data_IF_121634084018
#
_entry.id   IF_121634084018
#
_cell.length_a   1.000
_cell.length_b   1.000
_cell.length_c   1.000
_cell.angle_alpha   90.00
_cell.angle_beta   90.00
_cell.angle_gamma   90.00
#
_symmetry.space_group_name_H-M   'P 1'
#
loop_
_entity.id
_entity.type
_entity.pdbx_description
1 polymer ?
#
# COMPACT_ATOMS: atom_id res chain seq x y z
N UNK A 1 12.28 -3.74 -12.61
CA UNK A 1 12.41 -2.20 -13.25
C UNK A 1 13.60 -1.70 -12.08
N UNK A 2 14.16 -0.52 -12.46
CA UNK A 2 15.00 0.10 -11.75
C UNK A 2 14.76 1.41 -11.60
N UNK A 3 15.39 2.11 -10.69
CA UNK A 3 14.84 3.78 -9.92
C UNK A 3 14.92 4.45 -11.51
N UNK A 4 15.71 4.57 -12.54
CA UNK A 4 16.16 5.03 -13.96
C UNK A 4 14.43 5.05 -14.58
N UNK A 5 14.24 3.93 -14.76
CA UNK A 5 12.92 3.89 -15.44
C UNK A 5 11.65 4.50 -14.53
N UNK A 6 11.87 4.69 -13.14
CA UNK A 6 10.49 5.74 -12.75
C UNK A 6 10.88 6.61 -12.73
N UNK A 7 12.30 7.36 -12.89
CA UNK A 7 12.20 9.11 -12.80
C UNK A 7 11.59 9.16 -14.61
N UNK A 8 12.20 7.96 -15.37
CA UNK A 8 12.01 9.04 -17.03
C UNK A 8 10.30 8.68 -16.95
N UNK A 9 9.31 7.63 -16.39
CA UNK A 9 8.24 7.31 -17.00
C UNK A 9 6.84 7.64 -15.92
N UNK A 10 7.46 8.00 -14.77
CA UNK A 10 6.40 7.97 -14.03
C UNK A 10 5.45 9.10 -13.88
N UNK A 11 4.50 9.25 -14.27
CA UNK A 11 3.45 10.18 -13.98
C UNK A 11 2.50 9.62 -12.72
N UNK A 12 1.73 11.06 -12.07
CA UNK A 12 0.86 11.04 -10.89
C UNK A 12 -0.50 10.00 -10.97
N UNK A 13 -1.27 10.20 -12.38
CA UNK A 13 -2.15 8.98 -12.25
C UNK A 13 -1.68 7.81 -12.14
N UNK A 14 -0.26 7.45 -12.19
CA UNK A 14 0.02 5.55 -12.39
C UNK A 14 0.67 5.68 -10.85
N UNK A 15 0.39 6.24 -10.24
CA UNK A 15 1.13 6.22 -8.87
C UNK A 15 0.90 4.32 -7.84
N UNK A 16 -0.51 4.36 -8.25
CA UNK A 16 -1.05 3.15 -7.74
C UNK A 16 -0.39 2.03 -8.82
N UNK A 17 -0.62 1.63 -9.81
CA UNK A 17 0.47 0.88 -10.44
C UNK A 17 1.87 0.54 -10.00
N UNK A 18 2.86 1.43 -10.31
CA UNK A 18 4.11 1.84 -9.32
C UNK A 18 4.18 1.06 -8.29
N UNK A 19 2.88 1.44 -7.26
CA UNK A 19 2.82 0.60 -5.83
C UNK A 19 2.61 -0.61 -6.13
N UNK A 20 1.84 -1.26 -7.01
CA UNK A 20 0.66 -2.45 -6.81
C UNK A 20 2.37 -3.56 -7.48
N UNK A 21 2.61 -2.98 -8.69
CA UNK A 21 4.10 -3.99 -10.10
C UNK A 21 5.11 -4.21 -8.66
N UNK A 22 5.50 -5.66 -9.52
CA UNK A 22 6.56 -6.08 -8.74
C UNK A 22 7.87 -5.39 -8.86
N UNK A 23 7.95 -3.78 -8.60
CA UNK A 23 9.21 -2.97 -8.59
C UNK A 23 10.23 -2.68 -6.99
N UNK A 24 11.30 -1.70 -6.97
CA UNK A 24 11.78 -1.59 -6.16
C UNK A 24 10.53 -0.74 -5.12
N UNK A 25 9.84 -0.05 -6.07
CA UNK A 25 8.98 0.84 -5.36
C UNK A 25 8.24 0.23 -4.13
N UNK A 26 7.72 -0.59 -4.21
CA UNK A 26 6.65 -1.01 -3.44
C UNK A 26 7.44 -1.63 -1.93
N UNK A 27 8.52 -2.36 -2.09
CA UNK A 27 9.61 -2.70 -0.95
C UNK A 27 10.07 -1.62 -0.40
N UNK A 28 10.10 -0.61 -0.97
CA UNK A 28 11.14 0.90 -0.67
C UNK A 28 10.35 1.54 0.45
N UNK A 29 8.77 1.36 -0.16
CA UNK A 29 8.21 2.78 0.06
C UNK A 29 7.36 2.00 1.84
N UNK A 30 6.95 0.28 1.39
CA UNK A 30 6.80 -0.21 3.05
C UNK A 30 8.07 -0.34 3.57
N UNK A 31 9.19 -0.54 3.47
CA UNK A 31 9.72 -0.73 4.26
C UNK A 31 10.65 0.53 5.01
N UNK A 32 10.35 1.74 4.47
CA UNK A 32 10.22 3.40 4.79
C UNK A 32 9.34 3.64 5.94
N UNK A 33 7.91 3.27 5.85
CA UNK A 33 6.68 3.44 6.55
C UNK A 33 7.45 2.44 7.56
N UNK A 34 7.46 1.42 8.19
CA UNK A 34 7.64 0.30 8.78
C UNK A 34 8.95 0.59 9.47
N UNK A 35 10.00 1.24 9.23
CA UNK A 35 11.15 1.61 9.93
C UNK A 35 10.66 2.90 10.61
N UNK A 36 9.82 3.65 10.37
CA UNK A 36 9.54 5.35 10.42
C UNK A 36 11.04 6.15 9.98
N UNK A 37 11.10 5.77 8.54
CA UNK A 37 12.48 6.65 8.31
C UNK A 37 11.85 8.26 7.06
N UNK A 38 11.68 8.76 8.16
CA UNK A 38 10.98 9.84 7.72
C UNK A 38 11.91 10.64 6.21
N UNK A 39 13.36 10.36 6.53
CA UNK A 39 14.53 11.09 5.10
C UNK A 39 13.83 10.17 4.28
N UNK A 40 13.65 8.71 4.43
CA UNK A 40 13.00 8.22 3.29
C UNK A 40 11.67 8.67 2.94
N UNK A 41 10.52 8.61 3.39
CA UNK A 41 9.32 9.08 3.14
C UNK A 41 9.53 10.91 3.04
N UNK A 42 10.23 11.26 3.07
CA UNK A 42 10.23 12.88 2.65
C UNK A 42 11.02 12.46 1.45
N UNK A 43 12.28 12.28 0.82
CA UNK A 43 12.41 12.12 -0.45
C UNK A 43 11.27 11.23 -1.50
N UNK A 44 10.25 10.99 -0.99
CA UNK A 44 9.07 10.04 -1.66
C UNK A 44 7.94 10.97 -1.69
N UNK A 45 7.85 12.21 -1.24
CA UNK A 45 6.87 12.62 -0.45
C UNK A 45 5.88 13.11 -1.28
N UNK A 46 6.63 13.12 -3.09
CA UNK A 46 5.51 13.47 -4.37
C UNK A 46 4.97 12.25 -4.78
N UNK A 47 5.74 11.19 -4.88
CA UNK A 47 4.75 9.99 -4.76
C UNK A 47 3.93 9.83 -4.02
N UNK A 48 4.31 9.40 -2.67
CA UNK A 48 3.52 9.44 -1.88
C UNK A 48 2.08 10.05 -1.56
N UNK A 49 2.34 11.68 -1.95
CA UNK A 49 0.71 12.71 -2.39
C UNK A 49 0.13 11.78 -3.62
N UNK A 50 0.65 11.46 -4.79
CA UNK A 50 -0.09 11.04 -5.58
C UNK A 50 -0.42 9.74 -5.22
N UNK A 51 -0.24 8.78 -4.54
CA UNK A 51 -0.15 7.47 -4.36
C UNK A 51 -1.48 7.60 -3.35
N UNK A 52 -1.95 8.45 -1.97
CA UNK A 52 -2.63 8.67 -1.21
C UNK A 52 -3.68 9.38 -2.10
N UNK A 53 -3.63 10.48 -3.57
CA UNK A 53 -4.91 11.21 -3.76
C UNK A 53 -5.54 10.16 -4.84
N UNK A 54 -4.94 8.97 -5.99
CA UNK A 54 -5.36 8.19 -6.42
C UNK A 54 -6.09 7.12 -5.69
N UNK A 55 -5.86 6.99 -4.75
CA UNK A 55 -6.51 5.83 -3.41
C UNK A 55 -7.64 6.70 -3.42
N UNK A 56 -7.77 7.87 -2.71
CA UNK A 56 -8.22 8.30 -2.63
C UNK A 56 -10.18 8.43 -3.58
N UNK A 57 -9.37 8.23 -4.58
CA UNK A 57 -10.57 8.84 -5.81
C UNK A 57 -10.75 7.53 -6.02
N UNK A 58 -10.53 6.27 -6.02
CA UNK A 58 -10.48 5.61 -6.82
C UNK A 58 -11.72 4.21 -5.23
N UNK A 59 -11.23 5.12 -4.36
CA UNK A 59 -12.49 4.78 -3.05
C UNK A 59 -13.64 5.90 -3.50
N UNK A 60 -13.58 6.32 -3.40
CA UNK A 60 -14.58 7.46 -3.81
C UNK A 60 -15.46 7.24 -5.07
N UNK A 61 -14.99 7.15 -6.21
CA UNK A 61 -15.28 6.72 -7.24
C UNK A 61 -16.25 4.98 -7.23
N UNK A 62 -15.54 3.93 -6.18
CA UNK A 62 -15.77 2.89 -6.07
C UNK A 62 -16.87 2.60 -4.66
N UNK A 63 -17.12 3.72 -4.09
CA UNK A 63 -17.81 4.15 -2.21
C UNK A 63 -19.34 4.03 -3.01
N UNK A 64 -19.79 4.60 -4.37
CA UNK A 64 -21.10 4.59 -4.83
C UNK A 64 -21.92 3.03 -4.05
N UNK A 65 -20.63 2.16 -4.98
CA UNK A 65 -21.39 0.66 -5.25
C UNK A 65 -21.26 0.11 -3.56
N UNK A 66 -20.54 0.53 -3.24
CA UNK A 66 -20.59 -0.13 -1.47
C UNK A 66 -21.38 -0.04 -0.11
N UNK A 67 -21.94 1.73 -0.43
CA UNK A 67 -23.15 2.01 0.60
C UNK A 67 -24.61 1.36 -0.02
N UNK A 68 -24.40 1.16 -0.87
CA UNK A 68 -25.75 0.19 -1.22
C UNK A 68 -25.72 -1.18 -0.37
N UNK A 69 -24.76 -1.84 -0.28
CA UNK A 69 -24.81 -2.73 0.26
C UNK A 69 -24.70 -2.70 2.17
N UNK A 70 -24.79 -1.67 2.67
CA UNK A 70 -23.96 -1.33 4.24
C UNK A 70 -22.65 -2.06 4.57
N UNK A 71 -22.44 -3.21 3.92
CA UNK A 71 -21.31 -4.19 4.08
C UNK A 71 -20.10 -3.68 4.29
N UNK A 72 -19.10 -3.90 5.48
CA UNK A 72 -17.71 -3.36 5.12
C UNK A 72 -16.97 -4.47 4.07
N UNK A 73 -16.00 -3.99 3.65
CA UNK A 73 -15.41 -4.52 2.62
C UNK A 73 -14.52 -5.60 3.40
N UNK A 74 -15.03 -7.00 3.04
CA UNK A 74 -14.11 -8.23 3.66
C UNK A 74 -13.19 -8.29 2.61
N UNK A 75 -11.89 -8.47 3.23
CA UNK A 75 -10.81 -8.66 2.34
C UNK A 75 -9.63 -9.62 3.20
N UNK A 76 -8.54 -10.54 2.29
CA UNK A 76 -8.35 -11.26 3.00
C UNK A 76 -6.31 -11.06 2.98
N UNK A 77 -5.58 -11.24 3.61
CA UNK A 77 -4.06 -10.95 3.58
C UNK A 77 -3.27 -12.22 4.45
N UNK A 78 -2.55 -12.69 3.54
CA UNK A 78 -1.38 -13.62 4.03
C UNK A 78 -0.77 -13.28 4.67
N UNK A 79 -0.33 -14.27 6.11
CA UNK A 79 0.71 -13.02 6.36
C UNK A 79 1.67 -14.53 7.30
N UNK A 80 2.58 -14.26 7.54
CA UNK A 80 4.24 -15.05 7.61
C UNK A 80 3.66 -15.01 9.18
N UNK A 81 3.50 -15.76 10.28
CA UNK A 81 4.00 -15.40 11.62
C UNK A 81 4.43 -16.55 12.19
N UNK A 82 5.70 -16.71 13.06
CA UNK A 82 6.12 -17.71 14.31
C UNK A 82 5.30 -18.56 14.87
N UNK A 83 5.47 -19.92 14.81
CA UNK A 83 5.13 -20.95 14.97
C UNK A 83 4.16 -20.47 16.95
N UNK A 84 5.20 -20.04 17.35
CA UNK A 84 4.83 -19.60 18.56
C UNK A 84 3.95 -18.42 18.93
N UNK A 85 3.59 -17.38 17.81
CA UNK A 85 2.77 -16.30 18.12
C UNK A 85 1.39 -16.83 18.02
N UNK A 86 1.01 -18.00 16.61
CA UNK A 86 -0.39 -18.67 16.67
C UNK A 86 -0.43 -19.39 17.87
N UNK A 87 0.19 -20.12 18.40
CA UNK A 87 -0.37 -20.86 19.88
C UNK A 87 -0.50 -19.96 20.53
N UNK A 88 0.15 -18.92 21.01
CA UNK A 88 -0.82 -17.78 21.96
C UNK A 88 -2.21 -17.52 21.44
N UNK A 89 -2.34 -17.15 19.81
CA UNK A 89 -3.89 -17.17 19.63
C UNK A 89 -4.21 -17.59 19.43
N UNK A 90 -3.99 -19.25 19.36
CA UNK A 90 -5.23 -20.30 19.62
C UNK A 90 -5.62 -20.34 21.01
N UNK A 91 -5.00 -20.09 21.93
CA UNK A 91 -5.15 -20.09 23.57
C UNK A 91 -5.86 -18.92 23.77
N UNK A 92 -5.89 -17.91 23.24
CA UNK A 92 -6.83 -16.72 23.33
C UNK A 92 -8.18 -16.59 22.83
N UNK A 93 -8.27 -17.54 22.42
CA UNK A 93 -9.95 -17.95 21.81
C UNK A 93 -10.37 -19.02 22.69
#
# INVERSE_FOLDING_TARGET
>A
EDINTFEQTYKSSDAIYWYTKDSFLYRFVNKALRTEDIEALFRLRYFLKDLCKNLKLLFDDNFQTYQESLEAILVYRGLTLPIKVIDQIKQSV
#
